data_IF_096831039936
#
_entry.id   IF_096831039936
#
_cell.length_a   1.000
_cell.length_b   1.000
_cell.length_c   1.000
_cell.angle_alpha   90.00
_cell.angle_beta   90.00
_cell.angle_gamma   90.00
#
_symmetry.space_group_name_H-M   'P 1'
#
loop_
_entity.id
_entity.type
_entity.pdbx_description
1 polymer ?
#
# COMPACT_ATOMS: atom_id res chain seq x y z
N UNK A 1 -15.10 9.68 -24.02
CA UNK A 1 -16.10 8.77 -23.25
C UNK A 1 -16.40 9.34 -21.85
N UNK A 2 -17.60 8.93 -21.34
CA UNK A 2 -18.04 9.66 -20.10
C UNK A 2 -17.72 8.55 -18.68
N UNK A 3 -16.92 7.83 -19.09
CA UNK A 3 -16.43 6.58 -17.80
C UNK A 3 -15.12 6.56 -17.63
N UNK A 4 -14.94 8.19 -17.11
CA UNK A 4 -13.95 7.89 -16.59
C UNK A 4 -13.33 7.73 -15.14
N UNK A 5 -11.88 6.67 -14.66
CA UNK A 5 -12.11 6.31 -13.02
C UNK A 5 -11.00 7.45 -12.87
N UNK A 6 -10.86 8.22 -11.94
CA UNK A 6 -10.34 9.34 -11.78
C UNK A 6 -9.89 9.09 -9.88
N UNK A 7 -9.41 9.64 -9.87
CA UNK A 7 -8.92 9.36 -8.08
C UNK A 7 -8.65 7.70 -7.33
N UNK A 8 -9.58 7.62 -6.40
CA UNK A 8 -9.54 6.46 -5.54
C UNK A 8 -10.17 5.33 -6.35
N UNK A 9 -10.96 5.39 -7.58
CA UNK A 9 -11.12 4.43 -8.37
C UNK A 9 -10.74 4.21 -9.43
N UNK A 10 -9.13 4.92 -9.64
CA UNK A 10 -8.41 4.59 -11.04
C UNK A 10 -7.92 3.76 -10.61
N UNK A 11 -7.45 2.96 -11.77
CA UNK A 11 -6.93 1.22 -11.84
C UNK A 11 -5.41 1.66 -11.36
N UNK A 12 -4.86 3.37 -12.55
CA UNK A 12 -3.70 3.72 -12.79
C UNK A 12 -3.97 4.91 -12.68
N UNK A 13 -2.49 5.22 -11.80
CA UNK A 13 -2.64 6.74 -11.26
C UNK A 13 -0.93 6.60 -11.80
N UNK A 14 -0.66 8.22 -12.33
CA UNK A 14 0.69 8.78 -12.49
C UNK A 14 1.02 9.91 -11.79
N UNK A 15 1.83 9.10 -10.76
CA UNK A 15 2.39 10.28 -9.79
C UNK A 15 4.15 10.73 -9.97
N UNK A 16 4.03 12.19 -10.23
CA UNK A 16 5.32 12.83 -10.38
C UNK A 16 5.10 13.68 -8.90
N UNK A 17 6.89 13.55 -8.51
CA UNK A 17 7.05 14.18 -6.85
C UNK A 17 8.64 14.59 -7.80
N UNK A 18 8.64 15.91 -6.76
CA UNK A 18 9.64 16.71 -7.11
C UNK A 18 10.73 16.02 -5.65
N UNK A 19 12.18 16.60 -5.54
CA UNK A 19 12.59 16.16 -4.84
C UNK A 19 12.34 16.20 -3.36
N UNK A 20 12.50 15.78 -2.41
CA UNK A 20 11.83 15.95 -0.70
C UNK A 20 11.01 15.58 -0.79
N UNK A 21 9.78 15.46 -2.01
CA UNK A 21 8.29 15.27 -1.72
C UNK A 21 8.11 14.19 -0.67
N UNK A 22 7.50 13.93 0.11
CA UNK A 22 6.46 12.62 0.47
C UNK A 22 5.70 12.30 0.02
N UNK A 23 5.21 10.97 -0.38
CA UNK A 23 4.49 10.07 -0.61
C UNK A 23 3.82 9.21 0.26
N UNK A 24 2.36 9.16 0.46
CA UNK A 24 1.74 8.55 1.36
C UNK A 24 0.93 7.41 0.81
N UNK A 25 1.16 6.56 1.00
CA UNK A 25 -0.44 5.59 0.61
C UNK A 25 -0.61 4.64 1.40
N UNK A 26 -2.04 4.67 1.94
CA UNK A 26 -2.93 3.48 2.89
C UNK A 26 -3.47 2.78 1.37
N UNK A 27 -3.48 1.57 0.93
CA UNK A 27 -3.83 0.33 0.10
C UNK A 27 -5.30 -0.08 1.06
N UNK A 28 -6.21 1.46 1.01
CA UNK A 28 -7.53 0.32 1.64
C UNK A 28 -8.61 -0.51 0.32
N UNK A 29 -8.92 -1.64 0.74
CA UNK A 29 -9.63 -2.10 -0.06
C UNK A 29 -9.03 -2.65 -1.60
N UNK A 30 -7.82 -2.38 -1.64
CA UNK A 30 -7.26 -2.54 -3.06
C UNK A 30 -5.73 -2.82 -2.44
N UNK A 31 -5.06 -3.76 -3.37
CA UNK A 31 -3.38 -3.89 -3.15
C UNK A 31 -3.23 -3.02 -4.53
N UNK A 32 -1.87 -2.61 -4.73
CA UNK A 32 -1.19 -1.54 -5.58
C UNK A 32 0.02 -2.04 -6.44
N UNK A 33 0.56 -2.40 -7.22
CA UNK A 33 1.88 -2.59 -7.54
C UNK A 33 2.10 -1.38 -8.03
N UNK A 34 3.45 -1.03 -7.56
CA UNK A 34 4.37 0.20 -7.67
C UNK A 34 4.95 -0.32 -8.75
N UNK A 35 5.35 1.02 -9.31
CA UNK A 35 6.46 0.65 -10.15
C UNK A 35 7.09 2.16 -10.75
N UNK A 36 8.63 2.11 -10.44
CA UNK A 36 9.19 3.43 -10.23
C UNK A 36 9.87 3.20 -11.81
N UNK A 37 9.74 4.54 -12.48
CA UNK A 37 9.54 4.42 -13.79
C UNK A 37 11.00 5.68 -13.95
N UNK A 38 10.95 6.46 -13.19
CA UNK A 38 11.97 7.41 -13.20
C UNK A 38 12.20 7.99 -11.75
N UNK A 39 14.12 7.91 -11.36
CA UNK A 39 14.86 9.22 -10.33
C UNK A 39 14.50 7.59 -9.05
N UNK A 40 14.86 8.37 -8.09
CA UNK A 40 15.09 7.61 -6.63
C UNK A 40 14.30 7.86 -5.90
N UNK A 41 13.72 6.83 -4.64
CA UNK A 41 12.82 6.77 -3.41
C UNK A 41 13.21 6.10 -1.88
N UNK A 42 13.33 7.12 -1.11
CA UNK A 42 13.54 6.21 0.08
C UNK A 42 11.64 5.69 0.45
N UNK A 43 12.13 4.35 0.93
CA UNK A 43 10.38 3.76 1.22
C UNK A 43 10.83 3.63 2.42
N UNK A 44 9.65 3.62 3.43
CA UNK A 44 9.13 2.55 4.35
C UNK A 44 8.13 2.36 4.48
N UNK A 45 7.71 0.87 4.98
CA UNK A 45 6.71 0.12 5.60
C UNK A 45 6.28 -0.53 6.79
N UNK A 46 5.70 -1.05 7.10
CA UNK A 46 5.58 -1.90 8.40
C UNK A 46 7.22 -2.07 8.96
N UNK A 47 7.14 -3.14 7.94
CA UNK A 47 9.41 -3.50 8.01
C UNK A 47 10.16 -3.61 7.56
N UNK A 48 10.44 -2.12 7.02
CA UNK A 48 11.47 -1.74 6.44
C UNK A 48 11.33 0.00 6.69
N UNK A 49 12.52 0.16 6.79
CA UNK A 49 12.78 1.95 7.66
C UNK A 49 13.50 2.30 6.70
N UNK A 50 13.16 3.38 5.69
CA UNK A 50 14.72 4.04 4.74
C UNK A 50 14.98 3.26 3.74
N UNK A 51 14.60 2.19 3.56
CA UNK A 51 14.90 1.46 2.06
C UNK A 51 15.41 2.52 1.23
N UNK A 52 16.43 2.36 0.40
CA UNK A 52 16.26 3.22 -1.20
C UNK A 52 16.11 2.09 -2.44
N UNK A 53 15.10 2.63 -3.14
CA UNK A 53 14.75 2.21 -4.34
C UNK A 53 14.85 2.80 -5.49
N UNK A 54 15.68 3.03 -6.68
CA UNK A 54 16.50 3.28 -7.85
C UNK A 54 14.79 2.55 -9.41
N UNK A 55 15.12 3.74 -9.98
CA UNK A 55 13.85 3.39 -10.79
C UNK A 55 14.15 2.24 -11.84
N UNK A 56 13.35 1.53 -12.50
CA UNK A 56 13.40 0.38 -12.96
C UNK A 56 12.73 -1.07 -11.98
N UNK A 57 12.76 -0.98 -10.93
CA UNK A 57 12.39 -1.53 -9.83
C UNK A 57 10.99 -1.30 -9.03
N UNK A 58 9.86 -2.55 -9.40
CA UNK A 58 8.43 -2.61 -8.94
C UNK A 58 8.78 -3.63 -7.79
N UNK A 59 6.89 -3.20 -6.56
CA UNK A 59 7.04 -4.04 -5.58
C UNK A 59 5.44 -3.66 -5.36
N UNK A 60 5.18 -4.55 -4.03
CA UNK A 60 3.42 -4.67 -4.65
C UNK A 60 3.41 -4.07 -2.70
N UNK A 61 2.15 -3.21 -2.50
CA UNK A 61 2.01 -2.82 -1.18
C UNK A 61 0.14 -3.67 -1.25
N UNK A 62 0.19 -4.55 -0.39
CA UNK A 62 -0.51 -5.17 -0.24
C UNK A 62 -2.10 -4.52 0.37
N UNK A 63 -3.30 -4.73 0.07
CA UNK A 63 -4.12 -3.90 1.31
C UNK A 63 -4.21 -4.34 2.48
N UNK A 64 -4.54 -3.34 3.11
CA UNK A 64 -4.17 -3.04 4.56
C UNK A 64 -2.75 -2.36 4.57
N UNK A 65 -1.93 -2.52 3.66
CA UNK A 65 -0.51 -1.87 4.34
C UNK A 65 -0.80 -0.88 4.04
N UNK A 66 0.65 0.39 4.40
CA UNK A 66 0.47 1.34 4.30
C UNK A 66 2.03 2.04 3.68
N UNK A 67 2.58 2.54 2.86
CA UNK A 67 3.32 2.59 2.66
C UNK A 67 3.89 4.03 2.58
N UNK A 68 5.39 4.15 3.23
CA UNK A 68 5.47 6.21 2.87
C UNK A 68 6.90 5.83 1.90
N UNK A 69 6.68 7.19 1.34
CA UNK A 69 8.06 7.30 0.33
C UNK A 69 8.44 8.60 0.42
N UNK A 70 9.94 8.89 0.18
CA UNK A 70 10.43 10.32 0.09
C UNK A 70 10.91 10.24 -1.17
N UNK A 71 10.49 11.12 -2.25
CA UNK A 71 11.83 11.32 -3.53
C UNK A 71 12.93 11.86 -3.25
N UNK A 72 14.03 10.98 -3.59
CA UNK A 72 15.14 11.42 -3.36
C UNK A 72 15.87 12.13 -4.60
N UNK A 73 15.10 12.09 -5.47
CA UNK A 73 15.61 13.17 -6.48
C UNK A 73 14.06 13.04 -7.52
N UNK A 74 13.96 13.93 -8.56
CA UNK A 74 12.40 13.61 -8.92
C UNK A 74 11.98 12.70 -9.55
N UNK A 75 10.67 12.22 -9.60
CA UNK A 75 10.74 10.59 -9.31
C UNK A 75 9.23 10.74 -10.46
N UNK A 76 8.98 9.67 -11.15
CA UNK A 76 7.90 9.53 -11.84
C UNK A 76 7.49 7.64 -11.63
N UNK A 77 6.63 7.50 -10.97
CA UNK A 77 5.71 6.61 -10.08
C UNK A 77 4.34 6.11 -11.11
N UNK A 78 4.16 5.12 -11.69
CA UNK A 78 3.07 4.24 -12.06
C UNK A 78 2.52 3.48 -10.98
N UNK A 79 1.51 4.23 -10.62
CA UNK A 79 0.40 2.48 -9.80
C UNK A 79 -0.21 2.32 -10.54
N UNK A 80 -0.63 0.59 -9.99
CA UNK A 80 -1.93 -0.29 -10.65
C UNK A 80 -2.30 -0.81 -9.52
N UNK A 81 -3.75 -0.35 -9.08
CA UNK A 81 -4.74 -0.76 -8.03
C UNK A 81 -5.37 -1.96 -8.76
N UNK A 82 -5.31 -2.80 -8.00
CA UNK A 82 -6.50 -3.78 -7.77
C UNK A 82 -6.86 -4.92 -6.69
N UNK A 83 -8.11 -5.62 -6.93
CA UNK A 83 -8.61 -6.11 -6.42
C UNK A 83 -8.20 -7.55 -6.18
N UNK A 84 -8.22 -8.64 -4.84
CA UNK A 84 -7.57 -9.53 -4.70
C UNK A 84 -7.79 -10.72 -6.01
N UNK A 85 -9.02 -10.69 -6.21
CA UNK A 85 -9.60 -11.62 -7.16
C UNK A 85 -9.04 -11.47 -8.44
N UNK A 86 -7.47 -10.77 -8.86
CA UNK A 86 -7.00 -10.52 -9.96
C UNK A 86 -6.22 -12.16 -10.19
N UNK A 87 -6.35 -12.21 -11.34
CA UNK A 87 -5.38 -13.09 -12.11
C UNK A 87 -4.88 -13.34 -13.16
N UNK A 88 -3.44 -13.33 -13.14
CA UNK A 88 -2.31 -13.38 -14.09
C UNK A 88 -2.56 -13.80 -15.28
N UNK A 89 -3.99 -14.46 -15.75
CA UNK A 89 -4.30 -14.49 -16.77
C UNK A 89 -5.79 -15.45 -16.42
N UNK A 90 -6.98 -15.70 -17.31
CA UNK A 90 -7.87 -16.83 -16.98
C UNK A 90 -7.65 -18.13 -16.64
N UNK A 91 -6.53 -18.31 -16.77
CA UNK A 91 -6.52 -19.62 -15.86
C UNK A 91 -5.53 -20.26 -14.92
N UNK A 92 -4.75 -19.09 -14.92
CA UNK A 92 -3.79 -18.71 -13.62
C UNK A 92 -4.00 -17.75 -12.09
N UNK A 93 -4.91 -17.99 -11.69
CA UNK A 93 -5.19 -17.32 -10.35
C UNK A 93 -3.62 -17.23 -9.28
N UNK A 94 -3.89 -16.27 -8.37
CA UNK A 94 -2.74 -15.79 -8.05
C UNK A 94 -2.10 -17.20 -6.58
N UNK A 95 -3.56 -18.10 -6.48
CA UNK A 95 -2.95 -19.10 -5.72
C UNK A 95 -2.35 -20.14 -6.08
N UNK A 96 -2.25 -20.39 -7.05
CA UNK A 96 -1.37 -21.42 -8.12
C UNK A 96 0.11 -20.97 -7.82
N UNK A 97 0.96 -19.81 -7.09
CA UNK A 97 2.18 -19.32 -6.93
C UNK A 97 2.03 -19.97 -5.11
N UNK A 98 1.09 -20.60 -4.61
CA UNK A 98 1.37 -21.01 -3.29
C UNK A 98 2.43 -22.03 -3.28
N UNK A 99 2.32 -22.70 -3.89
CA UNK A 99 3.67 -23.66 -3.66
C UNK A 99 5.02 -23.64 -4.00
N UNK A 100 5.43 -21.74 -5.20
CA UNK A 100 6.44 -21.70 -4.86
C UNK A 100 7.09 -20.71 -3.84
N UNK A 101 5.96 -20.06 -2.82
CA UNK A 101 6.36 -19.17 -1.69
C UNK A 101 7.35 -19.69 -0.80
N UNK A 102 7.81 -21.04 -0.84
CA UNK A 102 8.51 -21.37 0.05
C UNK A 102 10.01 -22.05 -0.76
N UNK A 103 10.37 -21.80 -1.79
CA UNK A 103 11.16 -22.13 -2.86
C UNK A 103 12.50 -21.18 -2.76
N UNK A 104 11.94 -19.70 -1.70
CA UNK A 104 13.11 -18.63 -2.30
C UNK A 104 14.20 -18.80 -1.39
N UNK A 105 15.78 -18.32 -1.72
CA UNK A 105 16.23 -18.03 -0.13
C UNK A 105 15.90 -16.51 0.56
N UNK A 106 16.07 -17.23 1.71
CA UNK A 106 15.62 -15.81 2.29
C UNK A 106 16.21 -14.57 1.97
N UNK A 107 15.67 -13.33 1.99
CA UNK A 107 15.86 -12.21 1.81
C UNK A 107 16.41 -12.24 3.08
N UNK A 108 17.60 -10.89 2.63
CA UNK A 108 18.14 -10.31 3.88
C UNK A 108 17.47 -9.00 4.79
N UNK A 109 16.31 -8.78 3.87
CA UNK A 109 15.33 -7.82 4.82
C UNK A 109 13.95 -8.05 4.13
N UNK A 110 13.27 -9.29 4.91
CA UNK A 110 12.04 -9.66 4.70
C UNK A 110 10.71 -8.58 5.13
N UNK A 111 10.64 -7.47 3.83
CA UNK A 111 10.00 -6.56 4.09
C UNK A 111 8.71 -6.07 2.88
N UNK A 112 9.75 -5.90 2.18
CA UNK A 112 9.37 -5.51 0.68
C UNK A 112 9.87 -6.18 -0.85
N UNK A 113 9.38 -7.24 -1.17
CA UNK A 113 9.95 -7.78 -2.32
C UNK A 113 10.27 -6.94 -3.31
N UNK A 114 11.06 -6.64 -4.13
CA UNK A 114 11.79 -5.31 -4.96
C UNK A 114 11.83 -6.55 -6.22
N UNK A 115 11.61 -6.36 -7.45
CA UNK A 115 11.84 -7.35 -8.86
C UNK A 115 11.95 -5.96 -9.70
N UNK A 116 12.84 -5.90 -10.76
CA UNK A 116 13.35 -5.54 -11.73
C UNK A 116 12.00 -5.46 -12.39
N UNK A 117 11.85 -4.15 -13.46
CA UNK A 117 11.20 -4.29 -14.51
C UNK A 117 11.71 -4.66 -15.58
N UNK A 118 10.89 -5.65 -16.68
CA UNK A 118 11.80 -6.31 -17.72
C UNK A 118 11.88 -5.00 -18.32
N UNK A 119 12.48 -5.11 -19.37
CA UNK A 119 12.74 -4.28 -20.42
C UNK A 119 11.07 -4.15 -21.38
N UNK A 120 10.68 -5.00 -22.07
CA UNK A 120 9.41 -4.68 -22.56
C UNK A 120 8.41 -4.76 -21.61
N UNK A 121 8.34 -4.79 -20.14
CA UNK A 121 7.22 -3.90 -19.49
C UNK A 121 7.57 -2.69 -19.33
N UNK A 122 8.71 -2.49 -19.04
CA UNK A 122 8.95 -1.16 -19.01
C UNK A 122 8.76 -0.34 -20.22
N UNK A 123 8.54 -0.48 -21.45
CA UNK A 123 8.25 0.25 -22.38
C UNK A 123 6.33 0.32 -22.27
N UNK A 124 6.03 -0.64 -22.02
CA UNK A 124 4.56 -0.93 -22.01
C UNK A 124 4.17 0.10 -20.79
N UNK A 125 4.49 0.26 -19.58
CA UNK A 125 3.92 1.18 -18.71
C UNK A 125 4.37 2.66 -19.02
N UNK A 126 5.47 2.96 -20.14
CA UNK A 126 5.97 4.37 -20.49
C UNK A 126 4.91 4.70 -21.54
N UNK A 127 4.38 3.51 -22.16
CA UNK A 127 3.45 3.90 -23.40
C UNK A 127 2.05 4.03 -22.59
N UNK A 128 2.00 3.46 -21.57
CA UNK A 128 0.36 3.25 -21.08
C UNK A 128 0.27 4.78 -20.48
N UNK A 129 1.70 5.43 -19.50
CA UNK A 129 1.77 6.52 -19.03
C UNK A 129 1.50 7.53 -20.05
N UNK A 130 2.21 7.35 -21.37
CA UNK A 130 2.08 8.71 -22.45
C UNK A 130 0.67 8.46 -22.76
N UNK A 131 0.11 7.66 -22.78
CA UNK A 131 -1.61 7.76 -23.08
C UNK A 131 -2.24 8.05 -21.99
N UNK A 132 -2.22 8.02 -21.18
CA UNK A 132 -2.98 8.35 -19.99
C UNK A 132 -2.43 9.55 -19.48
N UNK A 133 -1.79 10.29 -20.22
CA UNK A 133 -1.44 12.26 -20.34
C UNK A 133 -2.18 13.08 -20.86
N UNK A 134 -1.97 11.92 -22.21
CA UNK A 134 -3.30 12.56 -23.48
C UNK A 134 -4.52 12.48 -23.10
N UNK A 135 -4.99 12.27 -22.05
CA UNK A 135 -6.02 12.19 -21.48
C UNK A 135 -7.29 10.82 -21.87
N UNK A 136 -6.53 9.40 -22.58
CA UNK A 136 -6.96 8.31 -22.52
C UNK A 136 -7.39 8.01 -21.52
N UNK A 137 -8.24 8.45 -20.03
CA UNK A 137 -8.50 7.75 -18.64
C UNK A 137 -9.73 7.17 -18.53
N UNK A 138 -10.18 6.16 -19.93
CA UNK A 138 -11.40 5.85 -19.91
C UNK A 138 -11.51 4.40 -19.03
N UNK A 139 -12.30 3.99 -18.65
CA UNK A 139 -12.75 2.67 -17.61
C UNK A 139 -11.90 1.57 -18.00
N UNK A 140 -12.38 1.13 -19.48
CA UNK A 140 -12.22 -0.12 -20.18
C UNK A 140 -10.72 -0.13 -20.77
N UNK A 141 -10.08 1.25 -21.00
CA UNK A 141 -9.21 1.17 -21.22
C UNK A 141 -7.52 1.19 -19.65
N UNK A 142 -8.32 1.22 -19.23
CA UNK A 142 -7.28 1.22 -17.97
C UNK A 142 -7.37 -1.00 -17.24
N UNK A 143 -8.97 -1.05 -17.59
CA UNK A 143 -8.78 -2.34 -17.56
C UNK A 143 -8.01 -3.64 -17.98
N UNK A 144 -8.51 -3.11 -19.66
CA UNK A 144 -7.36 -4.02 -20.72
C UNK A 144 -5.94 -3.78 -20.42
N UNK A 145 -5.34 -2.49 -19.94
CA UNK A 145 -4.14 -2.56 -19.84
C UNK A 145 -3.72 -3.35 -18.14
N UNK A 146 -4.67 -3.43 -17.04
CA UNK A 146 -4.45 -4.37 -16.09
C UNK A 146 -3.92 -5.40 -16.89
N UNK A 147 -4.85 -6.03 -17.42
CA UNK A 147 -5.05 -7.45 -18.21
C UNK A 147 -4.16 -7.89 -18.59
N UNK A 148 -3.49 -6.76 -19.45
CA UNK A 148 -2.11 -7.32 -20.06
C UNK A 148 -1.22 -7.56 -19.37
N UNK A 149 -0.88 -6.50 -18.62
CA UNK A 149 0.43 -5.84 -17.45
C UNK A 149 0.25 -7.18 -16.70
N UNK A 150 -0.60 -7.59 -16.07
CA UNK A 150 -0.55 -9.04 -15.33
C UNK A 150 -0.60 -10.34 -16.24
N UNK A 151 -0.43 -10.25 -17.51
CA UNK A 151 -0.57 -11.61 -18.14
C UNK A 151 1.27 -11.19 -18.52
N UNK A 152 1.88 -9.91 -19.16
CA UNK A 152 3.10 -9.82 -19.44
C UNK A 152 3.83 -10.04 -18.14
N UNK A 153 3.34 -10.01 -16.95
CA UNK A 153 3.85 -10.11 -15.48
C UNK A 153 4.44 -12.14 -15.38
N UNK A 154 3.21 -12.67 -15.82
CA UNK A 154 3.31 -13.61 -16.15
C UNK A 154 4.40 -14.42 -17.22
N UNK A 155 4.23 -14.18 -18.23
CA UNK A 155 5.20 -14.46 -19.63
C UNK A 155 6.52 -14.33 -18.83
N UNK A 156 6.95 -12.98 -18.66
CA UNK A 156 8.26 -12.24 -18.62
C UNK A 156 8.81 -12.81 -16.81
N UNK A 157 8.83 -13.19 -16.04
CA UNK A 157 9.08 -13.25 -15.03
C UNK A 157 9.11 -15.14 -14.59
N UNK A 158 9.65 -15.48 -13.73
CA UNK A 158 9.59 -17.20 -12.94
C UNK A 158 8.86 -17.07 -11.53
N UNK A 159 7.79 -17.97 -11.72
CA UNK A 159 7.28 -18.12 -10.71
C UNK A 159 7.89 -17.63 -9.50
N UNK A 160 8.68 -18.19 -8.99
CA UNK A 160 9.06 -18.05 -7.61
C UNK A 160 9.28 -16.51 -7.55
N UNK A 161 9.86 -15.40 -8.35
CA UNK A 161 9.78 -13.78 -8.58
C UNK A 161 8.34 -13.38 -7.96
N UNK A 162 7.37 -13.74 -9.05
CA UNK A 162 6.29 -13.51 -8.62
C UNK A 162 5.54 -14.13 -7.24
N UNK A 163 5.83 -15.54 -6.77
CA UNK A 163 5.70 -15.39 -5.81
C UNK A 163 5.74 -15.10 -4.23
N UNK A 164 7.03 -14.83 -4.78
CA UNK A 164 7.56 -13.47 -3.79
C UNK A 164 7.25 -12.61 -3.75
N UNK A 165 6.95 -11.62 -4.69
CA UNK A 165 6.21 -10.42 -4.67
C UNK A 165 4.51 -10.24 -4.84
N UNK A 166 4.35 -11.57 -4.92
CA UNK A 166 3.32 -11.82 -3.88
C UNK A 166 2.64 -12.33 -3.13
N UNK A 167 3.36 -13.32 -2.64
CA UNK A 167 3.02 -13.62 -1.36
C UNK A 167 2.58 -12.68 -0.17
N UNK A 168 2.32 -11.28 0.38
CA UNK A 168 1.33 -11.14 0.90
C UNK A 168 -0.16 -11.06 0.33
N UNK A 169 -0.38 -11.58 -0.84
CA UNK A 169 -1.57 -12.19 -0.95
C UNK A 169 -1.94 -13.87 -1.08
N UNK A 170 -0.80 -14.25 -1.32
CA UNK A 170 -1.32 -16.05 -1.21
C UNK A 170 -1.48 -16.20 0.61
N UNK A 171 -2.53 -17.20 0.24
CA UNK A 171 -2.77 -17.68 1.81
C UNK A 171 -3.47 -17.07 2.96
N UNK A 172 -3.80 -15.55 2.84
CA UNK A 172 -4.80 -14.85 3.48
C UNK A 172 -5.79 -15.54 3.49
N UNK A 173 -6.49 -15.21 4.62
CA UNK A 173 -8.16 -15.34 4.73
C UNK A 173 -8.83 -14.17 4.14
N UNK A 174 -8.59 -14.08 2.86
CA UNK A 174 -9.00 -12.40 1.81
C UNK A 174 -10.20 -11.89 2.26
N UNK A 175 -10.98 -12.44 2.43
CA UNK A 175 -12.29 -12.61 2.44
C UNK A 175 -12.54 -11.19 3.97
N UNK A 176 -11.84 -12.41 4.71
CA UNK A 176 -11.98 -11.93 6.37
C UNK A 176 -11.13 -10.50 6.50
N UNK A 177 -9.93 -10.48 5.77
CA UNK A 177 -9.15 -8.63 5.84
C UNK A 177 -9.78 -8.32 5.14
N UNK A 178 -10.54 -8.12 3.98
CA UNK A 178 -11.42 -7.65 3.23
C UNK A 178 -11.87 -6.47 3.78
N UNK A 179 -12.93 -7.32 4.83
CA UNK A 179 -14.13 -7.08 5.43
C UNK A 179 -13.66 -6.45 6.22
N UNK A 180 -12.91 -6.44 6.85
CA UNK A 180 -12.17 -5.50 8.15
C UNK A 180 -11.93 -4.68 7.97
N UNK A 181 -10.87 -4.08 6.91
CA UNK A 181 -10.88 -3.02 5.79
C UNK A 181 -11.67 -2.12 5.43
N UNK A 182 -12.93 -2.82 5.29
CA UNK A 182 -13.89 -2.05 4.98
C UNK A 182 -14.77 -1.61 5.77
N UNK A 183 -14.31 -2.14 6.87
CA UNK A 183 -15.48 -1.64 7.99
C UNK A 183 -14.59 -0.44 8.88
N UNK A 184 -13.12 -0.50 9.02
CA UNK A 184 -12.24 -0.05 10.23
C UNK A 184 -12.21 1.73 10.06
N UNK A 185 -12.84 2.33 8.39
CA UNK A 185 -12.98 3.41 8.55
C UNK A 185 -14.27 4.06 9.63
N UNK A 186 -14.87 3.20 9.37
CA UNK A 186 -16.11 3.46 10.41
C UNK A 186 -16.75 3.30 11.84
N UNK A 187 -15.26 2.64 12.26
CA UNK A 187 -15.17 2.11 13.80
C UNK A 187 -14.25 2.00 14.51
N UNK A 188 -13.96 2.83 15.79
CA UNK A 188 -13.17 2.91 16.45
C UNK A 188 -12.71 1.95 17.16
N UNK A 189 -13.59 1.01 17.76
CA UNK A 189 -12.70 -0.13 18.44
C UNK A 189 -13.13 -1.74 17.93
N UNK A 190 -12.29 -2.30 18.82
CA UNK A 190 -12.47 -4.17 18.18
C UNK A 190 -13.64 -4.46 18.66
N UNK A 191 -14.36 -3.91 19.56
CA UNK A 191 -15.81 -4.23 19.86
C UNK A 191 -16.71 -4.20 18.78
N UNK A 192 -16.31 -3.37 18.12
CA UNK A 192 -17.87 -2.31 17.02
C UNK A 192 -16.94 -3.28 15.71
N UNK A 193 -15.65 -3.75 15.61
CA UNK A 193 -15.46 -4.72 14.55
C UNK A 193 -15.92 -5.51 14.80
N UNK A 194 -15.74 -6.60 15.86
CA UNK A 194 -16.86 -7.73 15.93
C UNK A 194 -18.42 -7.92 16.03
N UNK A 195 -18.81 -6.83 16.38
CA UNK A 195 -19.85 -6.38 16.15
C UNK A 195 -20.55 -6.50 14.84
N UNK A 196 -20.06 -6.06 14.18
CA UNK A 196 -20.36 -5.67 12.84
C UNK A 196 -19.95 -7.29 11.98
N UNK A 197 -18.90 -8.19 12.26
CA UNK A 197 -18.76 -8.98 11.46
C UNK A 197 -19.09 -10.35 12.44
N UNK A 198 -20.36 -10.03 13.40
CA UNK A 198 -21.14 -11.08 14.10
C UNK A 198 -20.32 -11.70 14.01
N UNK A 199 -18.99 -12.11 14.98
CA UNK A 199 -18.13 -12.86 15.26
C UNK A 199 -17.64 -12.59 17.06
N UNK A 200 -17.62 -14.34 17.35
CA UNK A 200 -17.51 -14.45 18.72
C UNK A 200 -15.66 -13.48 18.94
N UNK A 201 -15.04 -13.08 20.47
CA UNK A 201 -13.93 -12.51 20.47
C UNK A 201 -13.14 -14.04 20.08
N UNK A 202 -13.26 -15.50 20.31
CA UNK A 202 -12.19 -16.48 20.29
C UNK A 202 -12.11 -16.47 18.75
N UNK A 203 -13.07 -16.33 17.81
CA UNK A 203 -13.30 -16.89 16.55
C UNK A 203 -12.38 -15.47 15.80
N UNK A 204 -13.02 -14.48 16.45
CA UNK A 204 -12.58 -13.23 15.78
C UNK A 204 -10.79 -12.85 15.54
N UNK A 205 -10.56 -13.17 16.83
CA UNK A 205 -9.15 -13.23 17.26
C UNK A 205 -8.20 -13.74 16.32
N UNK A 206 -8.71 -15.53 16.50
CA UNK A 206 -7.97 -16.61 15.68
C UNK A 206 -7.73 -16.47 14.19
N UNK A 207 -9.16 -15.67 13.80
CA UNK A 207 -8.82 -15.37 12.10
C UNK A 207 -7.95 -13.76 12.25
N UNK A 208 -8.27 -13.17 12.65
CA UNK A 208 -7.40 -12.03 13.18
C UNK A 208 -6.02 -11.89 13.11
N UNK A 209 -5.78 -13.16 13.71
CA UNK A 209 -4.00 -13.40 14.35
C UNK A 209 -3.74 -14.40 12.64
N UNK A 210 -4.26 -15.09 11.97
CA UNK A 210 -4.21 -16.05 10.65
C UNK A 210 -3.80 -14.82 9.70
N UNK A 211 -4.64 -13.65 9.38
CA UNK A 211 -4.97 -12.34 8.45
C UNK A 211 -3.78 -11.88 8.18
N UNK A 212 -3.67 -11.18 9.97
CA UNK A 212 -3.30 -9.79 10.08
C UNK A 212 -1.10 -10.08 10.51
N UNK A 213 -1.13 -11.41 11.42
CA UNK A 213 -0.26 -12.05 12.01
C UNK A 213 0.41 -11.03 13.22
N UNK A 214 -0.84 -10.25 13.51
CA UNK A 214 -0.68 -9.41 14.82
C UNK A 214 -2.07 -9.69 15.17
N UNK A 215 -2.29 -9.11 16.88
CA UNK A 215 -3.51 -8.74 17.53
C UNK A 215 -4.21 -7.84 16.93
N UNK A 216 -5.90 -8.03 16.98
CA UNK A 216 -6.20 -6.56 16.86
C UNK A 216 -6.09 -5.85 17.24
N UNK A 217 -4.98 -5.95 18.67
CA UNK A 217 -4.96 -4.58 19.77
C UNK A 217 -3.88 -3.69 18.85
N UNK A 218 -3.02 -4.75 18.35
CA UNK A 218 -1.51 -3.74 18.09
C UNK A 218 -1.73 -3.51 16.52
N UNK A 219 -2.91 -3.83 16.26
CA UNK A 219 -3.21 -3.43 14.56
C UNK A 219 -4.25 -2.37 14.79
N UNK A 220 -4.48 -1.84 15.40
CA UNK A 220 -5.54 -0.49 15.48
C UNK A 220 -4.65 -0.04 16.31
N UNK A 221 -3.78 -0.23 17.28
CA UNK A 221 -2.97 1.03 17.50
C UNK A 221 -1.29 1.68 16.06
N UNK A 222 -1.59 0.64 15.33
CA UNK A 222 -0.49 0.99 14.53
C UNK A 222 -1.55 1.60 13.44
N UNK A 223 -2.71 1.41 13.16
CA UNK A 223 -3.60 1.82 12.36
C UNK A 223 -3.75 3.68 12.36
N UNK A 224 -3.58 3.48 14.01
CA UNK A 224 -3.82 5.49 14.84
C UNK A 224 -2.37 5.75 14.53
N UNK A 225 -1.12 5.22 14.96
CA UNK A 225 0.23 5.85 14.40
C UNK A 225 0.26 5.96 12.84
N UNK A 226 -0.43 5.56 12.35
CA UNK A 226 -0.52 6.07 10.54
C UNK A 226 -0.77 6.61 10.49
N UNK A 227 -2.19 7.36 10.82
CA UNK A 227 -3.47 8.29 10.74
C UNK A 227 -2.76 9.12 11.41
N UNK A 228 -2.33 9.57 12.35
CA UNK A 228 -1.48 10.66 13.11
C UNK A 228 -0.48 10.94 12.60
N UNK A 229 0.76 10.44 11.73
CA UNK A 229 1.67 9.97 11.74
C UNK A 229 1.77 11.20 10.30
N UNK A 230 0.59 10.87 9.63
CA UNK A 230 0.05 11.27 8.41
C UNK A 230 -0.60 13.15 8.11
N UNK A 231 -1.46 12.96 9.37
CA UNK A 231 -1.83 14.06 9.60
C UNK A 231 -0.97 15.17 10.47
N UNK A 232 -0.10 14.70 10.78
CA UNK A 232 1.14 15.69 11.48
C UNK A 232 2.07 15.75 10.59
N UNK A 233 2.63 15.39 9.53
CA UNK A 233 3.35 15.65 8.54
C UNK A 233 2.86 15.91 7.58
N UNK A 234 1.74 15.44 6.90
CA UNK A 234 1.35 15.81 5.61
C UNK A 234 0.80 16.58 5.48
N UNK A 235 -0.42 18.01 6.83
CA UNK A 235 -1.19 19.04 6.69
C UNK A 235 -0.20 19.90 7.85
N UNK A 236 -0.86 21.37 7.50
CA UNK A 236 -0.59 22.39 8.23
C UNK A 236 -1.99 22.38 9.49
N UNK A 237 -2.52 21.54 9.58
CA UNK A 237 -3.30 21.90 10.76
C UNK A 237 -3.08 21.75 12.12
N UNK A 238 -3.22 22.92 12.98
CA UNK A 238 -3.01 22.72 14.24
C UNK A 238 -3.23 21.24 14.88
N UNK A 239 -2.20 21.07 15.61
CA UNK A 239 -2.31 19.50 16.78
C UNK A 239 -3.32 19.57 17.07
N UNK A 240 -4.18 20.56 17.90
CA UNK A 240 -5.75 20.18 18.30
C UNK A 240 -6.96 19.98 17.52
N UNK A 241 -6.79 20.49 16.10
CA UNK A 241 -7.89 19.95 15.13
C UNK A 241 -7.17 18.94 15.24
N UNK A 242 -6.42 17.83 14.57
CA UNK A 242 -6.08 17.03 14.63
C UNK A 242 -6.41 15.90 15.73
N UNK A 243 -5.83 16.39 16.96
CA UNK A 243 -6.55 15.74 18.30
C UNK A 243 -8.16 15.37 18.08
N UNK A 244 -8.80 16.45 17.92
CA UNK A 244 -10.48 16.79 18.07
C UNK A 244 -10.91 16.04 16.06
N UNK A 245 -10.44 16.13 15.60
CA UNK A 245 -10.62 15.15 14.12
C UNK A 245 -10.78 13.48 14.55
N UNK A 246 -9.58 12.67 15.76
CA UNK A 246 -9.67 11.43 16.03
C UNK A 246 -10.29 11.63 17.49
N UNK A 247 -10.86 12.23 18.26
CA UNK A 247 -11.21 12.56 19.61
C UNK A 247 -10.51 12.53 20.81
N UNK A 248 -9.36 12.78 20.32
CA UNK A 248 -8.42 12.99 21.31
C UNK A 248 -8.42 14.28 21.87
N UNK A 249 -7.64 14.25 23.33
CA UNK A 249 -7.18 15.35 23.39
C UNK A 249 -5.52 15.56 23.32
N UNK A 250 -4.99 17.05 22.85
CA UNK A 250 -3.58 17.46 22.66
C UNK A 250 -2.42 16.72 23.38
N UNK A 251 -2.82 16.41 24.53
CA UNK A 251 -1.78 15.70 25.62
C UNK A 251 -1.74 14.29 25.69
N UNK A 252 -3.13 14.07 25.12
CA UNK A 252 -2.85 12.39 24.49
C UNK A 252 -1.96 12.32 23.14
N UNK A 253 -2.40 12.90 22.42
CA UNK A 253 -1.76 13.22 20.98
C UNK A 253 0.04 13.32 20.99
N UNK A 254 0.30 13.99 21.87
CA UNK A 254 1.83 14.45 22.14
C UNK A 254 2.13 13.30 23.04
N UNK A 255 1.63 12.94 24.22
CA UNK A 255 2.35 11.36 24.80
C UNK A 255 2.22 10.13 24.30
N UNK A 256 1.09 10.11 23.14
CA UNK A 256 0.99 9.01 22.10
C UNK A 256 2.52 9.15 20.94
N UNK A 257 3.06 10.04 20.27
CA UNK A 257 3.32 10.91 19.43
C UNK A 257 5.18 10.21 20.00
N UNK A 258 5.40 10.73 21.38
CA UNK A 258 6.52 10.73 22.02
C UNK A 258 6.87 8.81 22.19
N UNK A 259 5.98 8.39 22.86
CA UNK A 259 5.63 6.89 23.25
C UNK A 259 6.08 5.97 21.75
N UNK A 260 5.69 6.75 20.66
CA UNK A 260 5.40 5.50 19.35
C UNK A 260 6.56 6.17 18.41
N UNK A 261 6.71 7.72 18.99
CA UNK A 261 7.68 7.94 17.31
C UNK A 261 8.96 8.95 18.25
N UNK A 262 9.31 8.31 19.62
CA UNK A 262 10.26 8.94 19.94
C UNK A 262 10.24 10.66 20.17
N UNK A 263 9.08 11.46 19.49
CA UNK A 263 9.19 12.90 19.49
C UNK A 263 7.82 13.15 19.39
N UNK A 264 7.83 14.69 19.71
CA UNK A 264 7.27 15.60 19.87
C UNK A 264 6.21 15.09 18.34
N UNK A 265 4.86 15.90 18.56
CA UNK A 265 3.87 16.16 17.19
C UNK A 265 4.67 17.70 16.30
N UNK A 266 4.81 18.56 16.91
CA UNK A 266 5.58 19.30 16.39
C UNK A 266 7.14 19.05 15.51
N UNK A 267 7.63 19.17 16.73
CA UNK A 267 9.09 18.11 16.23
C UNK A 267 9.05 17.07 14.69
N UNK A 268 8.12 16.23 14.91
CA UNK A 268 7.93 15.30 13.91
C UNK A 268 7.63 15.85 12.76
N UNK A 269 6.87 17.07 12.79
CA UNK A 269 5.97 17.98 11.82
C UNK A 269 7.48 19.17 11.20
N UNK A 270 8.18 19.70 11.73
CA UNK A 270 9.37 20.17 11.94
C UNK A 270 10.35 19.44 10.49
N UNK A 271 10.68 18.06 11.31
CA UNK A 271 11.73 17.08 10.87
C UNK A 271 11.02 16.75 9.04
N UNK A 272 9.96 16.70 9.15
CA UNK A 272 9.55 16.27 7.57
C UNK A 272 8.83 17.29 6.96
N UNK A 273 8.91 18.88 7.28
CA UNK A 273 8.94 19.76 6.29
C UNK A 273 9.57 20.15 5.31
N UNK A 274 9.36 20.31 4.20
CA UNK A 274 10.03 20.73 3.50
C UNK A 274 10.77 22.18 4.12
N UNK A 275 12.15 22.07 4.13
CA UNK A 275 12.83 23.37 3.68
C UNK A 275 12.67 24.20 2.77
#
# INVERSE_FOLDING_TARGET
CKNYLIGDRALFEIIKLETGKLFIRESVGRSTLVFLLSGKIRISTRNVVNREVEAGKMFLVATGDSFYGRAVTDVTLLRCSFTQEIALCNKFALKKLQGYVSCGEPEENPGIALLAIHPLLQQELELTSSIMEKGLLCSHYQRLKQDIIFMELRGLYKREELARMFAPLIGADDDFKSRILEIYPRVSTIKELMGELQMSHATFNRKFHNSFNISPKQWLIQKKKEKLFRDIVMTNLPIAEIAEKYGFTVNYVTSFCKEHFGKTPTKLRQEHSPQ
#
